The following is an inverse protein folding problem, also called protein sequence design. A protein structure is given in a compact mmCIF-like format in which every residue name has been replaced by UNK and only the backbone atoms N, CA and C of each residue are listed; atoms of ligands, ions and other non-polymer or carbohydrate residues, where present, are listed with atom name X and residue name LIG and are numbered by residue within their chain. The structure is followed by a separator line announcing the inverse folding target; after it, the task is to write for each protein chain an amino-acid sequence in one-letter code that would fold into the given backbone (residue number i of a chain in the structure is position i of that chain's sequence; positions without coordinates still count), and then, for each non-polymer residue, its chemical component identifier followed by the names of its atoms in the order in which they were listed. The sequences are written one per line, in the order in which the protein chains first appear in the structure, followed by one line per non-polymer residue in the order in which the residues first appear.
data_IF_891507098393
#
_entry.id   IF_891507098393
#
_cell.length_a   1.000
_cell.length_b   1.000
_cell.length_c   1.000
_cell.angle_alpha   90.00
_cell.angle_beta   90.00
_cell.angle_gamma   90.00
#
_symmetry.space_group_name_H-M   'P 1'
#
loop_
_entity.id
_entity.type
_entity.pdbx_description
1 polymer ?
#
# COMPACT_ATOMS: atom_id res chain seq x y z
N UNK A 1 17.27 -9.13 1.53
CA UNK A 1 16.44 -8.03 2.09
C UNK A 1 15.32 -7.70 1.15
N UNK A 2 14.24 -7.23 1.96
CA UNK A 2 12.84 -7.21 1.60
C UNK A 2 12.39 -5.97 1.28
N UNK A 3 12.83 -5.60 0.03
CA UNK A 3 12.36 -4.41 -0.73
C UNK A 3 10.47 -4.15 -0.94
N UNK A 4 10.08 -3.57 -0.01
CA UNK A 4 8.82 -3.55 -0.25
C UNK A 4 8.24 -2.01 -1.04
N UNK A 5 8.14 -1.30 -1.54
CA UNK A 5 7.88 -0.02 -2.22
C UNK A 5 5.49 -0.41 -2.20
N UNK A 6 5.10 0.58 -1.16
CA UNK A 6 3.96 1.10 -1.31
C UNK A 6 3.29 2.66 -1.48
N UNK A 7 2.71 2.93 -2.65
CA UNK A 7 1.98 3.75 -3.08
C UNK A 7 0.86 4.33 -2.78
N UNK A 8 0.32 5.16 -2.02
CA UNK A 8 -0.77 5.29 -1.22
C UNK A 8 -1.05 6.91 -1.53
N UNK A 9 -2.27 7.06 -1.75
CA UNK A 9 -2.71 8.60 -2.09
C UNK A 9 -2.42 9.34 -0.10
N UNK A 10 -2.41 10.67 -0.62
CA UNK A 10 -1.99 11.74 0.50
C UNK A 10 -3.08 11.89 1.51
N UNK A 11 -4.39 11.31 0.80
CA UNK A 11 -5.89 11.62 1.66
C UNK A 11 -6.29 10.45 1.87
N UNK A 12 -7.26 10.14 2.91
CA UNK A 12 -7.80 9.25 3.90
C UNK A 12 -8.84 8.42 2.32
N UNK A 13 -10.00 9.68 2.04
CA UNK A 13 -10.26 8.95 0.90
C UNK A 13 -9.83 10.03 -0.45
N UNK A 14 -9.70 8.81 -1.29
CA UNK A 14 -9.52 8.85 -3.14
C UNK A 14 -10.59 9.11 -3.50
N UNK A 15 -11.24 9.48 -4.72
CA UNK A 15 -12.48 9.43 -5.15
C UNK A 15 -11.92 8.97 -6.41
N UNK A 16 -13.35 8.00 -6.93
CA UNK A 16 -13.14 7.10 -8.02
C UNK A 16 -11.12 6.22 -7.85
N UNK A 17 -11.11 5.93 -6.52
CA UNK A 17 -9.75 4.94 -6.49
C UNK A 17 -9.54 4.24 -7.44
N UNK A 18 -10.54 3.05 -7.80
CA UNK A 18 -10.33 1.97 -8.58
C UNK A 18 -10.39 2.23 -10.36
N UNK A 19 -10.62 3.58 -10.64
CA UNK A 19 -10.72 4.06 -12.04
C UNK A 19 -8.87 4.24 -12.12
N UNK A 20 -8.90 5.27 -11.10
CA UNK A 20 -7.39 5.80 -11.03
C UNK A 20 -6.20 4.40 -11.29
N UNK A 21 -7.01 3.70 -9.91
CA UNK A 21 -5.43 2.61 -10.04
C UNK A 21 -5.70 1.21 -11.62
N UNK A 22 -6.60 1.75 -12.22
CA UNK A 22 -6.79 1.24 -13.47
C UNK A 22 -5.61 1.91 -14.97
N UNK A 23 -6.11 3.17 -14.61
CA UNK A 23 -5.66 3.83 -15.33
C UNK A 23 -3.54 3.97 -15.14
N UNK A 24 -3.51 4.17 -13.96
CA UNK A 24 -2.04 3.90 -13.83
C UNK A 24 -1.57 2.54 -13.97
N UNK A 25 -2.13 1.47 -13.79
CA UNK A 25 -1.63 -0.04 -13.79
C UNK A 25 -1.46 -0.07 -15.74
N UNK A 26 -2.58 0.38 -16.52
CA UNK A 26 -2.11 0.37 -17.81
C UNK A 26 -1.07 1.44 -18.81
N UNK A 27 -1.22 2.45 -18.10
CA UNK A 27 0.62 3.37 -18.27
C UNK A 27 1.81 2.50 -17.88
N UNK A 28 1.56 2.13 -16.94
CA UNK A 28 2.52 0.81 -16.53
C UNK A 28 2.81 0.16 -17.25
N UNK A 29 1.78 -1.10 -17.78
CA UNK A 29 2.25 -2.08 -19.20
C UNK A 29 2.69 -1.30 -21.04
N UNK A 30 1.97 -0.14 -20.61
CA UNK A 30 2.08 1.19 -21.41
C UNK A 30 3.79 1.18 -21.96
N UNK A 31 4.33 1.42 -20.71
CA UNK A 31 5.57 1.58 -20.56
C UNK A 31 6.66 0.07 -20.29
N UNK A 32 5.49 -0.51 -20.38
CA UNK A 32 6.52 -1.92 -20.70
C UNK A 32 7.37 -2.16 -18.64
N UNK A 33 6.62 -2.08 -18.32
CA UNK A 33 7.26 -2.03 -16.80
C UNK A 33 6.59 -2.98 -16.09
N UNK A 34 5.73 -3.80 -15.78
CA UNK A 34 4.93 -4.62 -15.49
C UNK A 34 4.28 -5.28 -16.73
N UNK A 35 3.98 -6.69 -16.76
CA UNK A 35 3.25 -7.41 -17.49
C UNK A 35 1.53 -7.45 -17.32
N UNK A 36 1.17 -7.22 -18.31
CA UNK A 36 -0.56 -7.06 -18.60
C UNK A 36 -1.08 -8.72 -17.87
N UNK A 37 -1.06 -9.74 -17.96
CA UNK A 37 -1.52 -10.69 -16.99
C UNK A 37 -1.13 -10.76 -15.59
N UNK A 38 -2.31 -11.12 -15.43
CA UNK A 38 -1.93 -10.92 -13.77
C UNK A 38 -1.57 -13.04 -13.34
N UNK A 39 -0.65 -12.65 -12.48
CA UNK A 39 0.01 -14.63 -12.29
C UNK A 39 -0.01 -13.88 -10.34
N UNK A 40 0.50 -15.40 -9.70
CA UNK A 40 0.45 -15.75 -8.50
C UNK A 40 1.71 -15.13 -8.12
N UNK A 41 2.74 -14.12 -8.61
CA UNK A 41 3.74 -13.48 -7.96
C UNK A 41 3.41 -12.47 -7.15
N UNK A 42 2.26 -12.41 -6.43
CA UNK A 42 2.04 -11.30 -5.34
C UNK A 42 2.03 -12.16 -3.59
N UNK A 43 2.36 -11.19 -3.01
CA UNK A 43 3.00 -11.33 -1.43
C UNK A 43 1.39 -11.63 -0.86
N UNK A 44 0.35 -10.88 -0.84
CA UNK A 44 -0.98 -10.65 0.07
C UNK A 44 -1.49 -12.29 0.17
N UNK A 45 -2.53 -12.00 0.45
CA UNK A 45 -3.45 -13.41 0.82
C UNK A 45 -4.01 -14.42 -0.51
N UNK A 46 -4.16 -13.26 -1.88
CA UNK A 46 -4.26 -14.19 -2.76
C UNK A 46 -3.59 -14.19 -4.08
N UNK A 47 -2.23 -13.73 -3.39
CA UNK A 47 -0.93 -13.96 -4.20
C UNK A 47 -1.14 -13.34 -5.67
N UNK A 48 -2.10 -12.69 -6.00
CA UNK A 48 -2.14 -12.39 -7.33
C UNK A 48 -1.75 -10.69 -7.90
N UNK A 49 -0.91 -10.20 -8.88
CA UNK A 49 -0.07 -9.27 -8.30
C UNK A 49 0.37 -9.40 -10.25
N UNK A 50 0.77 -8.06 -10.61
CA UNK A 50 1.31 -8.05 -11.60
C UNK A 50 2.92 -8.34 -12.15
N UNK A 51 3.86 -8.94 -12.67
CA UNK A 51 5.17 -9.41 -12.61
C UNK A 51 5.68 -8.16 -13.07
N UNK A 52 6.76 -8.13 -12.51
CA UNK A 52 7.82 -6.95 -13.39
C UNK A 52 7.99 -7.26 -15.08
N UNK A 53 8.02 -6.83 -15.45
CA UNK A 53 8.53 -6.81 -16.87
C UNK A 53 9.61 -6.08 -17.15
N UNK A 54 10.21 -7.12 -18.32
CA UNK A 54 11.39 -6.48 -18.70
C UNK A 54 12.17 -4.90 -18.90
N UNK A 55 11.07 -3.95 -19.30
CA UNK A 55 10.70 -2.94 -19.43
C UNK A 55 11.44 -1.90 -18.40
N UNK A 56 10.85 -2.27 -17.35
CA UNK A 56 11.84 -1.70 -15.96
C UNK A 56 13.33 -1.39 -15.88
N UNK A 57 13.57 -1.90 -15.92
CA UNK A 57 15.19 -1.42 -16.46
C UNK A 57 15.80 -0.20 -17.18
N UNK A 58 14.56 0.26 -17.48
CA UNK A 58 15.16 1.67 -17.88
C UNK A 58 14.65 2.75 -16.95
N UNK A 59 13.41 2.50 -16.05
CA UNK A 59 12.80 3.22 -14.84
C UNK A 59 13.35 3.46 -13.66
N UNK A 60 14.17 2.75 -13.36
CA UNK A 60 14.91 2.17 -12.19
C UNK A 60 16.37 2.93 -11.74
N UNK A 61 16.72 2.91 -10.93
CA UNK A 61 18.33 3.49 -10.59
C UNK A 61 18.96 2.29 -10.68
N UNK A 62 18.54 1.28 -10.31
CA UNK A 62 19.18 -0.07 -10.04
C UNK A 62 18.62 -0.93 -10.94
N UNK A 63 18.94 -1.45 -12.39
CA UNK A 63 18.02 -2.36 -12.86
C UNK A 63 18.36 -3.62 -12.38
N UNK A 64 19.76 -3.88 -11.76
CA UNK A 64 20.25 -5.43 -11.83
C UNK A 64 19.57 -5.92 -10.31
N UNK A 65 19.21 -5.05 -9.42
CA UNK A 65 18.29 -5.50 -8.35
C UNK A 65 17.06 -5.25 -8.46
N UNK A 66 16.31 -5.78 -9.65
CA UNK A 66 15.13 -5.96 -9.56
C UNK A 66 14.79 -7.23 -9.85
N UNK A 67 13.50 -7.43 -9.14
CA UNK A 67 13.51 -9.27 -8.66
C UNK A 67 12.83 -10.20 -9.79
N UNK A 68 13.21 -9.89 -11.01
CA UNK A 68 13.29 -11.29 -12.28
C UNK A 68 13.70 -12.25 -11.72
N UNK A 69 12.44 -13.26 -11.77
CA UNK A 69 12.82 -15.13 -11.80
C UNK A 69 12.14 -15.16 -10.12
N UNK A 70 12.48 -14.13 -9.28
CA UNK A 70 11.42 -14.23 -7.66
C UNK A 70 10.26 -14.52 -7.71
N UNK A 71 10.23 -15.75 -6.90
CA UNK A 71 8.56 -15.90 -6.23
C UNK A 71 7.47 -15.13 -5.85
N UNK A 72 7.97 -13.90 -5.47
CA UNK A 72 7.53 -12.37 -5.40
C UNK A 72 7.90 -11.74 -6.18
N UNK A 73 7.73 -10.85 -7.41
CA UNK A 73 7.85 -9.76 -8.17
C UNK A 73 6.97 -9.07 -8.46
N UNK A 74 5.33 -9.38 -8.31
CA UNK A 74 4.42 -8.29 -8.99
C UNK A 74 4.27 -6.99 -8.45
N UNK A 75 3.40 -6.02 -8.84
CA UNK A 75 2.90 -5.25 -8.40
C UNK A 75 1.32 -5.43 -8.03
N UNK A 76 1.20 -5.54 -6.77
CA UNK A 76 0.05 -5.48 -6.55
C UNK A 76 -0.71 -4.41 -6.22
N UNK A 77 -2.47 -4.37 -7.23
CA UNK A 77 -3.77 -3.45 -6.38
C UNK A 77 -4.22 -3.52 -5.49
N UNK A 78 -4.54 -2.83 -4.25
CA UNK A 78 -4.83 -2.77 -3.33
C UNK A 78 -6.28 -1.71 -3.40
N UNK A 79 -7.43 -1.39 -3.16
CA UNK A 79 -8.52 -0.99 -3.56
C UNK A 79 -9.33 -1.03 -2.36
N UNK A 80 -9.28 -1.91 -1.63
CA UNK A 80 -10.10 -1.94 -0.23
C UNK A 80 -9.23 -1.48 0.99
N UNK A 81 -9.90 -0.77 1.81
CA UNK A 81 -9.24 -0.49 2.91
C UNK A 81 -8.53 -1.54 3.68
N UNK A 82 -7.16 -0.74 3.83
CA UNK A 82 -5.93 -1.71 4.43
C UNK A 82 -4.97 -1.01 5.45
N UNK A 83 -4.45 -1.90 6.35
CA UNK A 83 -3.27 -0.84 7.31
C UNK A 83 -2.35 -1.66 6.78
N UNK A 84 -0.95 -0.66 6.59
CA UNK A 84 0.17 -0.95 6.38
C UNK A 84 1.30 -0.84 7.42
N UNK A 85 1.66 -1.84 8.08
CA UNK A 85 3.31 -1.46 9.34
C UNK A 85 3.89 -1.64 8.54
N UNK A 86 4.85 -0.40 8.62
CA UNK A 86 6.43 -0.51 7.93
C UNK A 86 7.33 -1.72 8.85
N UNK A 87 8.06 -2.54 7.24
CA UNK A 87 8.95 -3.53 7.37
C UNK A 87 9.78 -3.79 8.39
N UNK A 88 10.52 -2.56 8.56
CA UNK A 88 11.89 -2.33 9.62
C UNK A 88 11.63 -1.30 10.37
N UNK A 89 12.03 -1.56 11.41
CA UNK A 89 11.75 -0.73 12.95
C UNK A 89 10.51 -0.12 13.38
N UNK A 90 9.49 -1.10 12.62
CA UNK A 90 7.82 -0.80 13.45
C UNK A 90 8.32 -0.88 14.94
N UNK A 91 8.07 0.05 15.46
CA UNK A 91 7.86 -0.11 16.92
C UNK A 91 6.40 -1.13 17.79
N UNK A 92 6.11 -1.80 17.12
CA UNK A 92 4.72 -2.67 17.11
C UNK A 92 3.82 -2.30 18.00
N UNK A 93 3.80 -0.36 17.80
CA UNK A 93 2.64 0.23 18.37
C UNK A 93 2.27 1.25 17.76
N UNK A 94 0.96 1.56 17.90
CA UNK A 94 0.17 2.33 17.72
C UNK A 94 0.22 3.69 17.71
N UNK A 95 0.90 4.59 17.00
CA UNK A 95 0.65 6.30 17.64
C UNK A 95 0.22 7.28 16.67
N UNK A 96 -0.26 7.98 17.57
CA UNK A 96 -0.55 9.20 16.71
C UNK A 96 0.53 9.92 16.03
N UNK A 97 0.54 10.90 14.93
CA UNK A 97 1.15 11.20 14.06
C UNK A 97 1.86 12.66 14.85
N UNK A 98 0.47 13.30 14.96
CA UNK A 98 0.80 14.86 16.29
C UNK A 98 1.53 14.62 17.17
N UNK A 99 0.73 14.14 18.30
CA UNK A 99 1.26 13.82 19.52
C UNK A 99 2.20 12.51 20.22
N UNK A 100 2.90 11.57 19.30
CA UNK A 100 3.35 10.80 19.39
C UNK A 100 3.36 10.18 20.60
N UNK A 101 1.54 9.84 20.98
CA UNK A 101 1.95 8.89 22.15
C UNK A 101 0.71 7.96 21.43
N UNK A 102 1.18 6.41 22.37
CA UNK A 102 0.80 5.26 21.96
C UNK A 102 -1.06 5.41 22.04
N UNK A 103 -1.81 5.27 21.10
CA UNK A 103 -3.10 4.81 20.81
C UNK A 103 -4.12 3.85 21.65
N UNK A 104 -2.48 2.35 21.38
CA UNK A 104 -3.46 1.19 22.28
C UNK A 104 -4.61 0.73 21.43
N UNK A 105 -5.56 0.04 23.03
CA UNK A 105 -6.69 -0.30 22.43
C UNK A 105 -7.89 0.70 21.54
N UNK A 106 -7.45 1.85 22.21
CA UNK A 106 -8.64 3.04 21.62
C UNK A 106 -8.65 3.09 20.06
N UNK A 107 -7.76 2.50 19.16
CA UNK A 107 -7.13 2.22 17.80
C UNK A 107 -8.42 1.60 17.07
N UNK A 108 -8.13 -0.06 18.19
CA UNK A 108 -9.10 -1.09 17.26
C UNK A 108 -10.71 -0.96 17.64
N UNK A 109 -10.97 -0.01 18.88
CA UNK A 109 -12.16 0.61 18.52
C UNK A 109 -12.55 1.12 17.68
N UNK A 110 -11.92 1.80 17.19
CA UNK A 110 -12.40 2.91 15.94
C UNK A 110 -12.05 2.27 14.61
N UNK A 111 -11.33 1.21 14.80
CA UNK A 111 -11.26 0.42 13.09
C UNK A 111 -12.34 -0.36 13.31
N UNK A 112 -13.22 -0.84 14.06
CA UNK A 112 -14.47 -1.46 13.75
C UNK A 112 -15.54 -0.48 12.99
N UNK A 113 -15.49 0.85 13.40
CA UNK A 113 -15.90 2.11 12.35
C UNK A 113 -15.51 2.11 11.18
N UNK A 114 -14.29 1.95 11.16
CA UNK A 114 -13.45 2.59 10.04
C UNK A 114 -13.27 1.30 8.70
N UNK A 115 -13.22 -0.15 9.39
CA UNK A 115 -13.24 -1.17 8.46
C UNK A 115 -14.68 -0.29 7.50
N UNK A 116 -15.94 -1.03 7.84
CA UNK A 116 -16.90 -1.09 7.10
C UNK A 116 -17.03 0.46 6.50
N UNK A 117 -16.34 1.35 6.62
CA UNK A 117 -16.48 2.61 6.34
C UNK A 117 -17.62 3.86 6.73
N UNK A 118 -18.01 3.67 7.92
CA UNK A 118 -18.69 4.17 8.58
C UNK A 118 -18.01 6.04 8.89
N UNK A 119 -16.71 5.80 8.77
CA UNK A 119 -16.20 7.33 9.51
C UNK A 119 -14.72 7.06 7.88
N UNK A 120 -14.04 8.00 7.54
CA UNK A 120 -12.71 7.56 6.74
C UNK A 120 -11.66 8.46 7.56
N UNK A 121 -11.56 9.02 9.09
CA UNK A 121 -11.31 9.72 9.78
C UNK A 121 -11.07 9.06 10.92
N UNK A 122 -9.89 8.74 11.73
CA UNK A 122 -9.67 8.29 13.36
C UNK A 122 -9.45 9.88 13.90
N UNK A 123 -9.77 10.18 15.11
CA UNK A 123 -9.59 11.35 15.99
C UNK A 123 -8.48 10.55 16.98
N UNK A 124 -7.49 11.18 17.64
CA UNK A 124 -6.61 10.87 18.32
C UNK A 124 -7.28 11.07 20.01
N UNK A 125 -7.22 10.01 20.97
CA UNK A 125 -7.95 10.14 22.05
C UNK A 125 -7.31 11.46 23.09
N UNK A 126 -5.84 11.35 22.76
CA UNK A 126 -4.60 12.04 23.82
C UNK A 126 -4.76 13.65 23.55
N UNK A 127 -4.64 14.13 22.05
CA UNK A 127 -4.53 15.37 21.61
C UNK A 127 -5.60 16.21 20.56
N UNK A 128 -6.25 14.96 20.53
CA UNK A 128 -7.64 15.21 18.60
C UNK A 128 -7.68 15.90 17.86
N UNK A 129 -6.36 15.04 17.48
CA UNK A 129 -5.91 15.91 16.07
C UNK A 129 -6.60 14.43 15.41
N UNK A 130 -7.54 15.27 14.46
CA UNK A 130 -7.58 13.84 13.46
C UNK A 130 -6.47 14.01 12.17
N UNK A 131 -6.67 12.78 11.35
CA UNK A 131 -6.17 12.73 10.50
C UNK A 131 -7.27 12.53 9.55
N UNK A 132 -6.33 13.73 8.27
CA UNK A 132 -6.78 14.00 7.19
C UNK A 132 -6.50 12.85 5.85
#
# INVERSE_FOLDING_TARGET
MNTQSIIVPQISTFPGHEARARLILRWLVKLDVIEPELTTCGRTYNKMAYAVAPGARRVVKNPDALPFGQTVNGLEIVTKRCIYTPLNDFAEEAGCPECRREVGEALFDSLEDWMPGHTDNFTCPECRHEDD
#
